data_IF_286774699186
#
_entry.id   IF_286774699186
#
_cell.length_a   1.000
_cell.length_b   1.000
_cell.length_c   1.000
_cell.angle_alpha   90.00
_cell.angle_beta   90.00
_cell.angle_gamma   90.00
#
_symmetry.space_group_name_H-M   'P 1'
#
loop_
_entity.id
_entity.type
_entity.pdbx_description
1 polymer ?
#
# COMPACT_ATOMS: atom_id res chain seq x y z
N UNK A 1 10.28 -40.25 -18.77
CA UNK A 1 11.28 -40.07 -17.96
C UNK A 1 10.65 -39.81 -16.98
N UNK A 2 10.99 -41.34 -15.64
CA UNK A 2 10.41 -41.33 -14.86
C UNK A 2 10.96 -40.54 -13.38
N UNK A 3 9.91 -39.63 -12.43
CA UNK A 3 11.03 -38.55 -11.34
C UNK A 3 11.19 -39.67 -10.52
N UNK A 4 12.49 -39.18 -9.77
CA UNK A 4 12.75 -40.00 -8.72
C UNK A 4 12.17 -39.24 -7.75
N UNK A 5 11.20 -39.86 -7.05
CA UNK A 5 10.40 -39.09 -5.85
C UNK A 5 11.04 -39.66 -4.24
N UNK A 6 12.03 -38.86 -3.56
CA UNK A 6 12.33 -39.59 -2.55
C UNK A 6 11.40 -40.19 -1.74
N UNK A 7 11.99 -41.05 -0.68
CA UNK A 7 11.08 -42.13 -0.36
C UNK A 7 10.53 -41.52 0.95
N UNK A 8 10.39 -40.54 1.36
CA UNK A 8 9.93 -39.47 2.63
C UNK A 8 8.89 -38.46 2.14
N UNK A 9 8.64 -38.02 0.98
CA UNK A 9 7.86 -37.00 0.54
C UNK A 9 6.38 -37.21 0.77
N UNK A 10 6.40 -37.22 2.57
CA UNK A 10 4.57 -36.94 2.68
C UNK A 10 3.98 -35.25 2.36
N UNK A 11 3.49 -35.49 0.91
CA UNK A 11 3.00 -33.54 0.11
C UNK A 11 1.40 -34.12 -0.39
N UNK A 12 0.33 -33.34 -0.55
CA UNK A 12 -0.17 -33.76 -1.29
C UNK A 12 -0.64 -34.05 -2.69
N UNK A 13 -1.44 -34.77 -2.92
CA UNK A 13 -1.19 -35.30 -4.53
C UNK A 13 -2.39 -34.47 -5.18
N UNK A 14 -1.12 -33.69 -6.20
CA UNK A 14 -1.92 -32.67 -7.13
C UNK A 14 -2.37 -32.99 -8.65
N UNK A 15 -3.49 -32.98 -8.87
CA UNK A 15 -3.94 -33.46 -10.76
C UNK A 15 -3.65 -31.92 -11.20
N UNK A 16 -3.39 -31.77 -11.97
CA UNK A 16 -3.57 -30.43 -12.96
C UNK A 16 -3.91 -30.62 -14.41
N UNK A 17 -5.02 -30.00 -14.96
CA UNK A 17 -5.48 -30.41 -15.99
C UNK A 17 -5.13 -29.12 -16.95
N UNK A 18 -4.71 -29.34 -17.31
CA UNK A 18 -4.25 -28.08 -18.93
C UNK A 18 -5.11 -27.89 -20.11
N UNK A 19 -5.43 -26.56 -20.39
CA UNK A 19 -6.65 -26.82 -21.47
C UNK A 19 -5.64 -26.18 -22.73
N UNK A 20 -5.40 -26.50 -24.10
CA UNK A 20 -5.06 -25.73 -25.44
C UNK A 20 -5.03 -24.33 -25.64
N UNK A 21 -4.20 -23.47 -25.09
CA UNK A 21 -4.70 -21.76 -25.07
C UNK A 21 -4.45 -21.41 -26.72
N UNK A 22 -5.88 -20.90 -27.27
CA UNK A 22 -5.77 -20.21 -28.77
C UNK A 22 -5.57 -18.46 -29.01
N UNK A 23 -6.34 -17.82 -27.89
CA UNK A 23 -6.61 -16.39 -27.27
C UNK A 23 -6.28 -16.25 -25.94
N UNK A 24 -6.62 -15.30 -25.77
CA UNK A 24 -6.72 -14.52 -24.43
C UNK A 24 -6.03 -14.91 -23.19
N UNK A 25 -4.31 -15.06 -23.70
CA UNK A 25 -3.79 -15.66 -22.53
C UNK A 25 -2.54 -14.46 -22.68
N UNK A 26 -1.74 -14.44 -21.70
CA UNK A 26 -0.29 -14.25 -21.29
C UNK A 26 0.67 -14.93 -21.42
N UNK A 27 1.73 -15.01 -22.26
CA UNK A 27 3.07 -15.77 -22.19
C UNK A 27 3.37 -14.96 -20.65
N UNK A 28 4.24 -15.32 -19.99
CA UNK A 28 5.34 -14.66 -18.42
C UNK A 28 6.41 -15.91 -18.90
N UNK A 29 7.70 -15.27 -18.26
CA UNK A 29 8.64 -16.36 -17.61
C UNK A 29 8.61 -16.48 -16.46
N UNK A 30 8.79 -17.61 -15.92
CA UNK A 30 8.60 -18.28 -14.59
C UNK A 30 9.66 -17.83 -13.27
N UNK A 31 10.21 -16.70 -13.72
CA UNK A 31 11.17 -15.95 -12.83
C UNK A 31 10.26 -15.37 -11.75
N UNK A 32 9.37 -14.10 -11.73
CA UNK A 32 8.47 -13.98 -10.72
C UNK A 32 7.98 -14.84 -9.97
N UNK A 33 7.30 -15.84 -10.97
CA UNK A 33 6.35 -16.66 -10.27
C UNK A 33 6.84 -17.64 -9.37
N UNK A 34 8.26 -17.92 -9.76
CA UNK A 34 9.42 -19.13 -8.77
C UNK A 34 9.67 -17.82 -7.48
N UNK A 35 9.73 -16.94 -7.82
CA UNK A 35 10.88 -16.30 -6.66
C UNK A 35 10.51 -15.84 -5.32
N UNK A 36 10.94 -16.45 -4.44
CA UNK A 36 10.59 -16.84 -2.88
C UNK A 36 11.46 -15.57 -2.17
N UNK A 37 11.37 -14.32 -2.80
CA UNK A 37 11.03 -13.71 -2.29
C UNK A 37 10.01 -12.64 -2.26
N UNK A 38 9.37 -13.11 -3.20
CA UNK A 38 7.82 -12.28 -3.64
C UNK A 38 6.57 -12.85 -3.01
N UNK A 39 5.94 -11.91 -2.39
CA UNK A 39 4.65 -12.65 -1.72
C UNK A 39 3.82 -12.94 -2.73
N UNK A 40 2.88 -13.99 -2.66
CA UNK A 40 1.82 -14.19 -3.46
C UNK A 40 0.72 -13.03 -4.37
N UNK A 41 1.42 -12.38 -3.31
CA UNK A 41 0.05 -11.11 -3.79
C UNK A 41 0.69 -10.24 -4.41
N UNK A 42 2.01 -10.23 -4.30
CA UNK A 42 3.06 -9.64 -5.13
C UNK A 42 3.40 -10.02 -6.27
N UNK A 43 3.07 -11.22 -6.51
CA UNK A 43 3.58 -12.02 -7.94
C UNK A 43 2.19 -12.24 -8.89
N UNK A 44 0.90 -12.10 -7.64
CA UNK A 44 -0.24 -11.81 -8.67
C UNK A 44 -0.62 -10.31 -9.15
N UNK A 45 -0.44 -9.21 -8.76
CA UNK A 45 -0.02 -8.28 -9.03
C UNK A 45 0.71 -7.48 -10.45
N UNK A 46 1.97 -8.42 -10.00
CA UNK A 46 2.99 -8.19 -11.47
C UNK A 46 2.57 -9.18 -12.80
N UNK A 47 1.71 -10.37 -12.95
CA UNK A 47 1.58 -10.74 -13.51
C UNK A 47 0.55 -10.42 -14.36
N UNK A 48 -0.74 -9.86 -13.26
CA UNK A 48 -1.22 -8.72 -14.05
C UNK A 48 -1.40 -8.18 -14.52
N UNK A 49 -0.65 -6.94 -14.33
CA UNK A 49 0.16 -5.80 -14.48
C UNK A 49 0.60 -6.10 -15.67
N UNK A 50 1.50 -7.65 -16.25
CA UNK A 50 2.13 -8.12 -17.42
C UNK A 50 1.11 -8.35 -18.64
N UNK A 51 -0.14 -8.37 -18.09
CA UNK A 51 -1.23 -9.09 -18.93
C UNK A 51 -1.97 -8.13 -19.64
N UNK A 52 -1.70 -6.56 -19.21
CA UNK A 52 -2.12 -5.45 -20.30
C UNK A 52 -1.40 -4.86 -21.50
N UNK A 53 -1.79 -4.33 -22.19
CA UNK A 53 -1.15 -4.08 -22.72
C UNK A 53 -0.19 -2.99 -23.01
N UNK A 54 0.90 -2.94 -23.85
CA UNK A 54 2.03 -2.25 -23.79
C UNK A 54 1.38 -0.37 -23.96
N UNK A 55 2.23 0.28 -22.90
CA UNK A 55 1.21 1.99 -22.81
C UNK A 55 -0.17 2.11 -22.01
N UNK A 56 -0.23 1.28 -21.34
CA UNK A 56 -1.72 1.55 -20.33
C UNK A 56 -1.13 1.81 -18.91
N UNK A 57 -1.62 3.57 -18.63
CA UNK A 57 -1.21 3.76 -17.49
C UNK A 57 -1.91 3.21 -16.11
N UNK A 58 -1.48 2.90 -15.17
CA UNK A 58 -1.61 2.55 -13.84
C UNK A 58 -1.67 4.26 -13.36
N UNK A 59 -2.76 3.61 -12.23
CA UNK A 59 -2.53 4.69 -10.70
C UNK A 59 -2.99 3.66 -10.16
N UNK A 60 -2.35 3.71 -8.93
CA UNK A 60 -2.80 3.28 -7.45
C UNK A 60 -4.19 2.60 -7.30
N UNK A 61 -4.76 3.79 -6.98
CA UNK A 61 -6.48 3.97 -6.89
C UNK A 61 -7.07 3.07 -8.64
N UNK A 62 -6.52 2.97 -9.83
CA UNK A 62 -7.21 2.41 -10.74
C UNK A 62 -6.43 0.95 -10.38
N UNK A 63 -5.41 0.39 -9.79
CA UNK A 63 -5.62 -0.74 -9.92
C UNK A 63 -6.00 -1.76 -8.63
N UNK A 64 -6.05 -0.81 -7.82
CA UNK A 64 -7.41 -1.41 -6.60
C UNK A 64 -8.57 -1.58 -7.16
N UNK A 65 -8.90 -0.74 -7.70
CA UNK A 65 -10.43 -0.75 -8.84
C UNK A 65 -10.68 -1.60 -9.54
N UNK A 66 -10.21 -2.16 -10.24
CA UNK A 66 -10.09 -3.29 -11.20
C UNK A 66 -9.34 -4.87 -9.91
N UNK A 67 -9.00 -4.60 -9.14
CA UNK A 67 -8.51 -5.69 -7.83
C UNK A 67 -9.30 -5.95 -7.15
N UNK A 68 -9.64 -7.27 -6.49
CA UNK A 68 -10.55 -7.18 -5.21
C UNK A 68 -9.72 -7.17 -3.98
N UNK A 69 -8.35 -6.48 -4.08
CA UNK A 69 -7.58 -6.47 -3.41
C UNK A 69 -7.72 -5.49 -3.00
N UNK A 70 -8.29 -4.48 -1.59
CA UNK A 70 -7.60 -2.96 -1.50
C UNK A 70 -6.87 -1.89 -1.46
N UNK A 71 -7.14 -1.03 -1.50
CA UNK A 71 -5.51 -0.10 -1.79
C UNK A 71 -4.85 -0.10 -0.94
N UNK A 72 -4.56 -0.95 -0.01
CA UNK A 72 -3.29 -0.73 0.97
C UNK A 72 -2.50 -2.15 0.81
N UNK A 73 -3.45 -3.38 0.28
CA UNK A 73 -2.43 -4.43 -0.33
C UNK A 73 -1.90 -4.05 -1.82
N UNK A 74 -2.46 -3.23 -2.57
CA UNK A 74 -1.80 -2.98 -3.63
C UNK A 74 -0.45 -2.31 -3.37
N UNK A 75 -0.79 -0.97 -2.58
CA UNK A 75 0.17 -0.34 -2.13
C UNK A 75 1.45 -0.91 -1.51
N UNK A 76 1.28 -1.83 -0.71
CA UNK A 76 2.26 -3.09 -0.39
C UNK A 76 2.80 -3.33 -1.51
N UNK A 77 2.09 -4.47 -2.25
CA UNK A 77 2.32 -5.15 -3.25
C UNK A 77 3.26 -4.67 -4.31
N UNK A 78 2.93 -3.06 -4.39
CA UNK A 78 3.81 -2.09 -5.76
C UNK A 78 5.45 -1.66 -4.64
N UNK A 79 5.31 -1.41 -3.13
CA UNK A 79 6.43 -1.32 -2.56
C UNK A 79 7.47 -2.43 -2.56
N UNK A 80 6.76 -3.68 -2.17
CA UNK A 80 7.62 -4.86 -2.63
C UNK A 80 8.36 -5.38 -3.45
N UNK A 81 7.18 -5.11 -4.87
CA UNK A 81 8.30 -5.27 -6.14
C UNK A 81 9.16 -4.06 -6.40
N UNK A 82 9.05 -2.95 -6.13
CA UNK A 82 9.92 -1.98 -6.35
C UNK A 82 11.39 -2.34 -5.35
N UNK A 83 11.44 -2.90 -4.09
CA UNK A 83 12.33 -3.42 -3.41
C UNK A 83 13.25 -4.54 -3.86
N UNK A 84 12.03 -5.18 -4.24
CA UNK A 84 12.45 -6.40 -5.25
C UNK A 84 13.25 -6.42 -6.91
N UNK A 85 12.93 -5.06 -6.91
CA UNK A 85 13.50 -4.83 -8.70
C UNK A 85 12.63 -5.08 -9.62
N UNK A 86 11.38 -5.16 -9.58
CA UNK A 86 10.69 -6.19 -10.70
C UNK A 86 9.70 -4.34 -11.11
N UNK A 87 9.97 -3.63 -10.26
CA UNK A 87 9.12 -1.86 -10.89
C UNK A 87 10.29 -0.91 -10.63
N UNK A 88 10.24 0.16 -11.11
CA UNK A 88 10.68 1.40 -10.77
C UNK A 88 9.35 2.56 -10.89
N UNK A 89 9.52 3.46 -10.05
CA UNK A 89 8.64 4.69 -9.89
C UNK A 89 9.06 6.07 -10.12
N UNK A 90 8.60 6.63 -11.23
CA UNK A 90 9.04 7.85 -11.62
C UNK A 90 7.86 8.83 -10.70
N UNK A 91 7.84 9.75 -10.28
CA UNK A 91 6.70 11.19 -9.48
C UNK A 91 7.57 12.15 -10.42
N UNK A 92 6.89 12.64 -11.47
CA UNK A 92 6.49 14.02 -11.95
C UNK A 92 6.04 15.21 -10.91
N UNK A 93 6.75 15.75 -10.87
CA UNK A 93 6.03 17.21 -10.31
C UNK A 93 5.93 18.56 -11.29
N UNK A 94 4.34 19.28 -11.04
CA UNK A 94 4.69 20.57 -12.03
C UNK A 94 5.80 21.78 -11.73
N UNK A 95 5.81 22.39 -12.28
CA UNK A 95 6.21 23.91 -11.98
C UNK A 95 6.08 24.53 -10.81
N UNK A 96 5.10 24.10 -10.16
CA UNK A 96 4.46 24.26 -8.69
C UNK A 96 4.56 23.61 -7.54
N UNK A 97 5.61 22.81 -7.93
CA UNK A 97 6.11 21.64 -6.71
C UNK A 97 4.87 20.29 -6.65
N UNK A 98 3.63 20.69 -7.11
CA UNK A 98 2.84 19.51 -6.70
C UNK A 98 3.13 18.24 -7.79
N UNK A 99 3.00 16.73 -6.82
CA UNK A 99 2.55 15.44 -7.88
C UNK A 99 1.89 15.58 -8.83
N UNK A 100 2.06 15.24 -10.10
CA UNK A 100 1.18 15.69 -10.65
C UNK A 100 0.92 13.92 -11.93
N UNK A 101 2.08 13.14 -11.62
CA UNK A 101 1.94 12.18 -12.20
C UNK A 101 3.20 11.46 -11.40
N UNK A 102 2.63 9.95 -11.40
CA UNK A 102 3.21 8.87 -10.77
C UNK A 102 3.34 8.12 -12.34
N UNK A 103 4.68 7.44 -12.50
CA UNK A 103 4.55 6.72 -14.05
C UNK A 103 5.67 5.21 -13.03
N UNK A 104 5.15 4.02 -13.83
CA UNK A 104 5.66 3.12 -13.35
C UNK A 104 6.63 1.87 -14.34
N UNK A 105 8.26 1.93 -14.52
CA UNK A 105 8.20 0.79 -15.00
C UNK A 105 8.21 -0.29 -14.41
N UNK A 106 7.77 -1.78 -15.49
CA UNK A 106 7.63 -2.95 -14.70
C UNK A 106 8.75 -3.74 -15.54
N UNK A 107 8.88 -4.38 -14.97
CA UNK A 107 9.74 -5.69 -15.23
C UNK A 107 10.13 -7.31 -14.94
N UNK A 108 9.65 -8.24 -16.11
CA UNK A 108 9.59 -9.53 -15.74
C UNK A 108 10.72 -10.09 -15.03
N UNK A 109 12.00 -9.49 -14.72
CA UNK A 109 13.00 -10.22 -14.48
C UNK A 109 13.80 -8.98 -13.35
N UNK A 110 14.10 -9.63 -12.25
CA UNK A 110 14.78 -7.94 -11.49
C UNK A 110 15.87 -7.75 -11.72
N UNK A 111 15.77 -6.12 -12.26
CA UNK A 111 16.55 -5.35 -12.17
C UNK A 111 17.93 -4.90 -10.98
N UNK A 112 19.10 -5.19 -11.42
CA UNK A 112 19.83 -5.17 -10.58
C UNK A 112 20.69 -3.56 -10.80
N UNK A 113 20.37 -3.13 -8.78
CA UNK A 113 20.59 -1.50 -9.06
C UNK A 113 19.92 -0.47 -9.00
N UNK A 114 18.53 -1.13 -9.02
CA UNK A 114 17.57 -0.11 -9.01
C UNK A 114 17.48 1.11 -7.54
N UNK A 115 17.27 2.67 -8.09
CA UNK A 115 17.10 3.16 -6.85
C UNK A 115 16.31 2.42 -5.80
N UNK A 116 16.94 2.04 -4.84
CA UNK A 116 16.13 2.02 -3.60
C UNK A 116 15.68 3.55 -2.64
N UNK A 117 14.84 4.09 -3.26
CA UNK A 117 14.46 5.21 -2.54
C UNK A 117 14.05 4.73 -1.42
N UNK A 118 15.03 5.15 -0.30
CA UNK A 118 14.96 5.63 0.80
C UNK A 118 13.70 6.65 1.37
N UNK A 119 12.87 5.44 2.14
CA UNK A 119 11.85 6.45 2.63
C UNK A 119 11.96 8.02 2.50
N UNK A 120 11.39 9.61 2.30
CA UNK A 120 11.45 10.24 3.30
C UNK A 120 11.79 10.21 4.63
N UNK A 121 12.69 10.88 5.54
CA UNK A 121 13.05 10.57 6.81
C UNK A 121 11.78 11.66 6.79
N UNK A 122 10.30 10.90 7.45
CA UNK A 122 10.09 12.20 8.63
C UNK A 122 10.24 12.53 9.41
N UNK A 123 11.37 13.31 9.29
CA UNK A 123 11.71 14.44 10.70
C UNK A 123 9.99 14.69 11.46
N UNK A 124 10.09 13.93 12.49
CA UNK A 124 8.95 14.40 13.52
C UNK A 124 9.11 15.85 13.36
N UNK A 125 8.73 17.00 12.89
CA UNK A 125 9.31 18.04 14.27
C UNK A 125 8.94 17.91 15.70
N UNK A 126 9.99 18.16 15.72
CA UNK A 126 10.37 18.34 17.07
C UNK A 126 9.69 19.58 17.77
N UNK A 127 8.45 19.04 18.67
CA UNK A 127 7.28 19.65 18.92
C UNK A 127 8.04 19.98 20.04
N UNK A 128 9.09 20.96 20.50
CA UNK A 128 9.42 21.64 21.84
C UNK A 128 7.97 21.99 22.25
N UNK A 129 7.99 21.57 23.87
CA UNK A 129 6.65 21.81 24.37
C UNK A 129 6.66 22.85 24.77
N UNK A 130 5.99 24.18 24.31
CA UNK A 130 5.71 25.52 25.33
C UNK A 130 5.54 24.95 26.83
N UNK A 131 6.23 24.94 27.31
CA UNK A 131 6.37 25.20 28.95
C UNK A 131 5.46 25.99 28.96
N UNK A 132 3.74 26.12 29.91
CA UNK A 132 3.19 27.32 29.91
C UNK A 132 2.65 26.82 31.36
N UNK A 133 4.08 27.55 31.88
CA UNK A 133 3.17 27.76 33.82
C UNK A 133 1.82 27.37 34.00
N UNK A 134 1.52 26.79 35.32
CA UNK A 134 0.31 27.13 35.08
C UNK A 134 0.18 28.26 36.67
N UNK A 135 -0.65 29.26 36.28
CA UNK A 135 -0.81 30.18 37.78
C UNK A 135 -1.69 29.62 38.78
N UNK A 136 -0.50 29.45 39.70
CA UNK A 136 -1.62 29.00 41.25
C UNK A 136 -2.53 30.21 41.58
N UNK A 137 -3.38 29.74 41.96
CA UNK A 137 -4.75 30.39 42.62
C UNK A 137 -4.38 31.59 43.23
N UNK A 138 -5.04 32.82 43.15
CA UNK A 138 -6.36 33.58 44.06
C UNK A 138 -7.36 33.34 44.44
N UNK A 139 -7.97 33.51 45.22
CA UNK A 139 -9.62 34.08 45.40
C UNK A 139 -9.54 34.96 46.46
N UNK A 140 -10.21 35.95 46.94
CA UNK A 140 -11.32 36.16 47.16
C UNK A 140 -11.94 37.47 47.06
N UNK A 141 -13.64 37.07 46.66
CA UNK A 141 -14.45 37.49 47.01
C UNK A 141 -14.76 39.02 46.77
N UNK A 142 -15.80 39.27 45.59
CA UNK A 142 -17.30 40.32 46.93
C UNK A 142 -18.35 40.33 46.00
N UNK A 143 -19.59 39.79 46.26
CA UNK A 143 -21.03 39.90 46.82
C UNK A 143 -21.30 41.56 46.09
N UNK A 144 -22.98 41.39 45.13
CA UNK A 144 -24.33 40.97 45.57
C UNK A 144 -25.05 40.93 44.67
N UNK A 145 -25.90 40.70 44.59
CA UNK A 145 -27.35 40.85 44.73
C UNK A 145 -27.93 41.61 43.57
N UNK A 146 -29.18 40.84 42.67
CA UNK A 146 -30.14 40.77 42.68
C UNK A 146 -31.19 39.95 41.82
N UNK A 147 -32.71 39.55 42.59
CA UNK A 147 -33.76 38.45 42.50
C UNK A 147 -34.49 38.98 41.62
N UNK A 148 -35.19 37.65 40.79
CA UNK A 148 -36.33 37.44 41.18
C UNK A 148 -36.88 36.01 39.91
N UNK A 149 -37.56 35.45 40.70
CA UNK A 149 -38.17 33.95 40.73
C UNK A 149 -39.40 34.03 39.48
N UNK A 150 -39.60 33.01 39.03
CA UNK A 150 -40.60 32.19 38.81
C UNK A 150 -40.64 30.78 38.19
N UNK A 151 -40.64 29.83 38.94
CA UNK A 151 -41.82 28.88 39.25
C UNK A 151 -42.94 28.09 38.19
N UNK A 152 -42.15 26.70 37.96
CA UNK A 152 -43.44 25.77 37.45
C UNK A 152 -42.88 24.41 36.97
N UNK A 153 -43.00 23.38 37.94
CA UNK A 153 -43.09 21.84 38.22
C UNK A 153 -44.23 21.32 37.49
N UNK A 154 -44.15 20.13 36.90
CA UNK A 154 -44.66 19.02 36.61
C UNK A 154 -44.65 18.80 34.98
N UNK A 155 -43.93 17.17 34.75
CA UNK A 155 -44.72 15.97 34.88
C UNK A 155 -45.76 15.58 34.04
N UNK A 156 -45.85 14.53 33.44
CA UNK A 156 -45.74 13.10 33.24
C UNK A 156 -44.78 12.64 32.14
#
# INVERSE_FOLDING_TARGET
MAQNTPADWQGDYVSVYRVNKTRDFTVMGNTHLRDKNLSLKAVGLLSKMLSFNDGWQFSTRGLAAICKEGPDAILSALKELEKNGYLVRHRGRDSKGRLVTTEFDIYESPQAGLPHREKPHRENPDVDSPDVENPHRDNPAQINTIQVTNQGRNTL
#
